data_IF_950045591184
#
_entry.id   IF_950045591184
#
_cell.length_a   1.000
_cell.length_b   1.000
_cell.length_c   1.000
_cell.angle_alpha   90.00
_cell.angle_beta   90.00
_cell.angle_gamma   90.00
#
_symmetry.space_group_name_H-M   'P 1'
#
loop_
_entity.id
_entity.type
_entity.pdbx_description
1 polymer ?
#
# COMPACT_ATOMS: atom_id res chain seq x y z
N UNK A 1 -5.43 7.22 15.15
CA UNK A 1 -6.37 7.25 14.52
C UNK A 1 -6.00 6.58 13.06
N UNK A 2 -6.98 5.70 12.65
CA UNK A 2 -6.62 4.90 11.78
C UNK A 2 -8.23 4.16 11.39
N UNK A 3 -9.07 5.10 10.92
CA UNK A 3 -9.97 4.63 10.87
C UNK A 3 -10.94 3.38 9.24
N UNK A 4 -10.03 4.06 8.43
CA UNK A 4 -9.93 3.06 7.00
C UNK A 4 -8.95 2.24 7.60
N UNK A 5 -8.09 1.92 8.26
CA UNK A 5 -7.16 1.18 8.08
C UNK A 5 -6.13 0.98 7.35
N UNK A 6 -5.12 2.54 7.38
CA UNK A 6 -4.56 2.78 6.39
C UNK A 6 -2.70 1.76 7.00
N UNK A 7 -3.05 1.72 8.58
CA UNK A 7 -2.01 1.24 9.33
C UNK A 7 -2.34 -0.21 9.46
N UNK A 8 -3.59 -0.60 10.36
CA UNK A 8 -4.07 -2.06 10.99
C UNK A 8 -4.38 -3.17 9.59
N UNK A 9 -4.71 -2.30 8.66
CA UNK A 9 -5.10 -3.17 7.49
C UNK A 9 -3.82 -3.37 6.37
N UNK A 10 -3.60 -2.28 5.61
CA UNK A 10 -2.94 -2.35 5.08
C UNK A 10 -1.26 -2.38 5.27
N UNK A 11 -0.51 -1.50 5.92
CA UNK A 11 0.74 -1.53 6.42
C UNK A 11 0.38 -2.85 7.05
N UNK A 12 0.38 -3.29 8.11
CA UNK A 12 0.39 -4.36 9.18
C UNK A 12 0.32 -5.77 7.53
N UNK A 13 -0.48 -5.98 6.99
CA UNK A 13 -0.92 -6.93 5.63
C UNK A 13 0.59 -6.82 4.56
N UNK A 14 0.65 -5.63 4.60
CA UNK A 14 2.21 -5.39 3.80
C UNK A 14 3.36 -6.27 4.53
N UNK A 15 3.44 -5.73 5.60
CA UNK A 15 4.64 -5.76 6.06
C UNK A 15 4.58 -7.58 6.80
N UNK A 16 3.50 -8.31 7.15
CA UNK A 16 3.17 -9.51 7.27
C UNK A 16 3.56 -10.28 6.22
N UNK A 17 3.08 -10.15 5.18
CA UNK A 17 3.03 -10.60 3.51
C UNK A 17 5.16 -10.69 3.29
N UNK A 18 5.82 -9.60 3.62
CA UNK A 18 7.24 -9.39 3.63
C UNK A 18 7.84 -10.43 4.36
N UNK A 19 7.38 -10.76 5.61
CA UNK A 19 8.00 -11.24 6.87
C UNK A 19 7.56 -12.88 6.27
N UNK A 20 6.30 -13.47 5.71
CA UNK A 20 6.43 -15.01 5.45
C UNK A 20 7.09 -14.67 3.94
N UNK A 21 7.26 -14.21 2.98
CA UNK A 21 7.92 -14.14 1.92
C UNK A 21 9.39 -14.78 2.33
N UNK A 22 10.34 -13.95 3.47
CA UNK A 22 11.34 -14.02 3.67
C UNK A 22 12.01 -15.42 4.62
N UNK A 23 10.88 -15.91 4.77
CA UNK A 23 10.74 -16.85 5.18
C UNK A 23 10.95 -18.42 4.59
N UNK A 24 9.09 -18.69 3.82
CA UNK A 24 9.25 -19.65 2.86
C UNK A 24 10.13 -19.52 1.57
N UNK A 25 10.72 -18.18 1.16
CA UNK A 25 10.93 -18.03 -0.22
C UNK A 25 12.29 -18.73 -0.91
N UNK A 26 12.79 -19.18 0.16
CA UNK A 26 14.73 -20.43 0.26
C UNK A 26 14.79 -20.51 -1.09
N UNK A 27 13.92 -21.24 -1.33
CA UNK A 27 13.75 -22.03 -2.75
C UNK A 27 14.35 -21.05 -4.19
N UNK A 28 13.08 -19.69 -3.89
CA UNK A 28 13.40 -18.82 -4.86
C UNK A 28 14.15 -17.36 -4.51
N UNK A 29 14.70 -18.01 -3.55
CA UNK A 29 16.21 -16.75 -3.77
C UNK A 29 17.40 -16.70 -4.20
N UNK A 30 17.55 -15.61 -5.03
CA UNK A 30 18.46 -15.02 -5.72
C UNK A 30 17.61 -15.59 -7.49
N UNK A 31 16.43 -15.88 -7.60
CA UNK A 31 15.86 -16.45 -8.89
C UNK A 31 14.93 -14.58 -9.05
N UNK A 32 15.26 -14.35 -10.74
CA UNK A 32 14.48 -13.17 -10.67
C UNK A 32 13.43 -13.17 -11.02
N UNK A 33 12.28 -11.75 -10.18
CA UNK A 33 11.03 -12.34 -10.49
C UNK A 33 10.57 -12.52 -11.71
N UNK A 34 9.50 -13.33 -11.65
CA UNK A 34 8.63 -13.61 -12.98
C UNK A 34 8.32 -12.15 -13.68
N UNK A 35 8.20 -12.15 -14.82
CA UNK A 35 8.18 -11.25 -16.13
C UNK A 35 6.57 -11.39 -16.07
N UNK A 36 6.07 -9.63 -15.86
CA UNK A 36 4.80 -9.28 -16.32
C UNK A 36 4.70 -9.58 -17.68
N UNK A 37 3.67 -9.74 -18.38
CA UNK A 37 3.23 -10.10 -19.68
C UNK A 37 2.01 -9.09 -19.71
N UNK A 38 1.74 -8.29 -20.82
CA UNK A 38 0.47 -7.63 -21.78
C UNK A 38 -0.77 -8.20 -21.14
N UNK A 39 -0.87 -9.47 -21.23
CA UNK A 39 -2.55 -10.46 -20.27
C UNK A 39 -2.23 -9.74 -19.58
N UNK A 40 -1.09 -9.96 -18.67
CA UNK A 40 -1.32 -9.73 -16.95
C UNK A 40 -1.58 -8.40 -16.18
N UNK A 41 -0.69 -7.31 -17.56
CA UNK A 41 -0.89 -5.70 -16.84
C UNK A 41 -2.65 -5.47 -17.46
N UNK A 42 -3.12 -5.79 -18.09
CA UNK A 42 -4.32 -5.62 -18.72
C UNK A 42 -5.34 -6.26 -17.62
N UNK A 43 -5.58 -7.59 -17.05
CA UNK A 43 -6.06 -7.86 -16.10
C UNK A 43 -5.62 -6.93 -14.28
N UNK A 44 -4.55 -6.82 -14.49
CA UNK A 44 -4.23 -6.00 -13.85
C UNK A 44 -4.89 -4.91 -13.12
N UNK A 45 -4.96 -3.49 -15.03
CA UNK A 45 -5.54 -2.42 -14.73
C UNK A 45 -7.06 -2.49 -14.67
N UNK A 46 -7.79 -3.41 -14.96
CA UNK A 46 -9.06 -3.94 -14.55
C UNK A 46 -9.42 -4.09 -13.31
N UNK A 47 -8.49 -5.16 -12.62
CA UNK A 47 -9.01 -5.24 -11.78
C UNK A 47 -8.72 -3.78 -10.55
N UNK A 48 -8.01 -2.91 -10.76
CA UNK A 48 -7.11 -1.83 -10.43
C UNK A 48 -8.36 -0.55 -10.42
N UNK A 49 -9.15 -0.59 -11.62
CA UNK A 49 -9.95 0.05 -11.81
C UNK A 49 -11.67 -0.50 -10.93
N UNK A 50 -11.43 -1.50 -10.76
CA UNK A 50 -12.98 -1.99 -10.10
C UNK A 50 -13.12 -1.95 -8.70
N UNK A 51 -11.07 -2.00 -8.21
CA UNK A 51 -10.97 -1.61 -6.81
C UNK A 51 -11.07 0.29 -6.72
N UNK A 52 -10.57 1.26 -7.75
CA UNK A 52 -10.65 2.37 -7.57
C UNK A 52 -12.14 2.72 -7.41
N UNK A 53 -13.16 1.97 -8.33
CA UNK A 53 -14.47 2.59 -7.96
C UNK A 53 -15.15 2.19 -6.80
N UNK A 54 -14.45 1.39 -6.09
CA UNK A 54 -15.42 0.66 -4.66
C UNK A 54 -14.59 1.14 -3.45
N UNK A 55 -13.43 1.22 -3.64
CA UNK A 55 -12.72 1.80 -2.77
C UNK A 55 -13.52 2.72 -1.83
N UNK A 56 -13.80 3.64 -2.46
CA UNK A 56 -15.05 4.83 -0.86
C UNK A 56 -15.95 3.98 -0.14
N UNK A 57 -16.57 2.83 -0.99
CA UNK A 57 -17.42 2.05 -0.40
C UNK A 57 -16.81 1.07 1.08
N UNK A 58 -15.42 1.02 0.70
CA UNK A 58 -14.81 0.01 1.96
C UNK A 58 -14.14 1.22 2.80
N UNK A 59 -13.91 2.28 2.71
CA UNK A 59 -13.95 3.12 3.91
C UNK A 59 -14.74 3.33 4.33
N UNK A 60 -16.12 3.71 3.80
CA UNK A 60 -17.06 4.29 4.68
C UNK A 60 -17.96 3.42 5.26
N UNK A 61 -17.74 2.09 5.04
CA UNK A 61 -18.50 0.93 5.61
C UNK A 61 -17.86 0.70 6.91
N UNK A 62 -16.98 1.48 7.09
CA UNK A 62 -16.25 1.07 9.21
C UNK A 62 -16.30 2.34 9.48
N UNK A 63 -16.66 3.58 8.97
CA UNK A 63 -17.32 4.94 9.58
C UNK A 63 -18.79 4.74 9.89
N UNK A 64 -18.87 5.58 11.10
CA UNK A 64 -20.53 5.84 11.47
C UNK A 64 -21.53 6.82 10.24
N UNK A 65 -22.70 6.80 10.52
CA UNK A 65 -23.26 7.52 9.27
C UNK A 65 -22.81 8.73 8.97
N UNK A 66 -23.26 9.49 10.02
CA UNK A 66 -22.63 11.12 10.16
C UNK A 66 -21.50 11.25 9.23
N UNK A 67 -20.31 10.21 9.08
CA UNK A 67 -19.00 10.85 8.89
C UNK A 67 -18.71 9.66 7.32
N UNK A 68 -19.83 9.05 7.01
CA UNK A 68 -19.94 8.37 5.40
C UNK A 68 -19.95 9.13 4.37
N UNK A 69 -20.45 10.17 4.60
CA UNK A 69 -20.47 11.54 3.20
C UNK A 69 -19.73 11.56 3.10
N UNK A 70 -18.45 12.42 4.05
CA UNK A 70 -17.25 12.90 4.27
C UNK A 70 -16.21 11.88 3.88
N UNK A 71 -15.89 10.76 4.29
CA UNK A 71 -14.90 9.64 3.80
C UNK A 71 -15.32 9.16 2.50
N UNK A 72 -16.48 9.33 1.63
CA UNK A 72 -16.31 8.95 0.30
C UNK A 72 -15.71 9.92 -0.37
N UNK A 73 -16.29 11.66 0.07
CA UNK A 73 -15.88 12.33 -0.79
C UNK A 73 -13.59 12.50 -0.21
N UNK A 74 -13.58 11.89 0.15
CA UNK A 74 -11.97 12.49 1.09
C UNK A 74 -11.17 11.48 0.24
N UNK A 75 -11.69 9.87 0.17
CA UNK A 75 -11.18 8.97 -0.28
C UNK A 75 -11.18 9.58 -1.71
N UNK A 76 -12.28 10.01 -2.41
CA UNK A 76 -12.57 9.96 -3.82
C UNK A 76 -10.95 10.90 -4.36
N UNK A 77 -10.82 12.37 -3.55
CA UNK A 77 -10.25 12.81 -3.69
C UNK A 77 -8.69 12.55 -3.18
N UNK A 78 -8.58 11.66 -2.76
CA UNK A 78 -7.00 10.91 -2.15
C UNK A 78 -6.59 9.89 -3.75
N UNK A 79 -7.57 9.00 -4.02
CA UNK A 79 -7.33 8.07 -5.41
C UNK A 79 -7.27 9.47 -6.53
N UNK A 80 -7.97 10.53 -7.15
CA UNK A 80 -7.57 11.29 -7.74
C UNK A 80 -6.23 12.07 -7.76
N UNK A 81 -5.72 12.22 -6.65
CA UNK A 81 -4.69 12.79 -6.00
C UNK A 81 -3.69 12.04 -6.70
N UNK A 82 -3.68 10.76 -6.22
CA UNK A 82 -2.69 9.35 -6.34
C UNK A 82 -2.17 9.34 -7.87
N UNK A 83 -3.89 9.18 -8.54
CA UNK A 83 -3.75 8.61 -9.84
C UNK A 83 -2.45 9.85 -10.65
N UNK A 84 -3.14 11.18 -10.49
CA UNK A 84 -2.54 12.32 -11.44
C UNK A 84 -1.15 12.02 -10.80
N UNK A 85 -0.59 11.99 -9.48
CA UNK A 85 0.55 11.82 -9.22
C UNK A 85 1.37 10.89 -10.00
N UNK A 86 1.18 9.63 -9.74
CA UNK A 86 1.59 8.35 -10.82
C UNK A 86 1.41 8.30 -12.25
N UNK A 87 0.83 9.58 -12.73
CA UNK A 87 0.68 9.53 -14.16
C UNK A 87 1.80 10.41 -14.66
N UNK A 88 1.67 11.76 -13.81
CA UNK A 88 2.83 12.27 -13.69
C UNK A 88 4.75 12.14 -13.16
N UNK A 89 4.66 11.33 -12.47
CA UNK A 89 6.17 10.77 -11.97
C UNK A 89 6.38 9.30 -12.77
N UNK A 90 5.46 8.46 -13.19
CA UNK A 90 5.60 7.46 -14.30
C UNK A 90 6.38 7.78 -15.14
N UNK A 91 5.96 8.59 -15.98
CA UNK A 91 6.58 9.60 -16.87
C UNK A 91 7.52 10.42 -17.08
N UNK A 92 7.79 10.65 -15.61
CA UNK A 92 9.03 11.49 -15.47
C UNK A 92 10.33 10.43 -15.38
N UNK A 93 10.03 9.57 -14.09
CA UNK A 93 10.72 8.47 -13.97
C UNK A 93 11.45 7.37 -15.01
N UNK A 94 10.26 6.88 -15.97
CA UNK A 94 10.75 6.00 -16.71
C UNK A 94 10.53 6.25 -17.99
N UNK A 95 10.37 7.66 -18.28
CA UNK A 95 10.44 8.22 -19.51
C UNK A 95 8.77 7.51 -20.78
N UNK A 96 8.18 6.89 -19.98
CA UNK A 96 7.10 6.31 -20.13
C UNK A 96 6.13 6.23 -19.70
N UNK A 97 4.60 6.35 -19.93
CA UNK A 97 3.42 5.54 -18.69
C UNK A 97 3.96 4.59 -18.78
N UNK A 98 3.93 3.53 -17.32
CA UNK A 98 4.21 1.86 -17.11
C UNK A 98 2.52 1.97 -16.79
N UNK A 99 2.58 0.87 -17.20
CA UNK A 99 1.12 0.10 -16.85
C UNK A 99 1.12 -0.67 -15.24
N UNK A 100 2.23 -1.38 -14.80
CA UNK A 100 2.11 -1.39 -13.29
C UNK A 100 1.91 -0.19 -12.57
N UNK A 101 2.78 0.93 -12.47
CA UNK A 101 2.98 1.98 -11.80
C UNK A 101 1.17 2.31 -11.62
N UNK A 102 0.67 2.51 -13.04
CA UNK A 102 -1.11 3.12 -13.00
C UNK A 102 -1.83 2.33 -12.34
N UNK A 103 -1.87 0.63 -12.74
CA UNK A 103 -2.33 -0.24 -11.85
C UNK A 103 -1.96 -0.28 -10.39
N UNK A 104 -1.11 0.18 -9.41
CA UNK A 104 -1.13 0.00 -8.42
C UNK A 104 -1.08 1.53 -7.71
N UNK A 105 0.03 2.12 -8.26
CA UNK A 105 0.68 3.26 -7.88
C UNK A 105 -0.69 4.38 -7.37
N UNK A 106 -1.75 4.31 -8.36
CA UNK A 106 -3.11 4.77 -8.68
C UNK A 106 -3.87 4.82 -7.44
N UNK A 107 -3.91 3.71 -6.58
CA UNK A 107 -4.58 3.20 -5.32
C UNK A 107 -3.82 3.62 -4.37
N UNK A 108 -2.88 4.45 -4.14
CA UNK A 108 -2.20 4.58 -3.02
C UNK A 108 -2.53 5.55 -2.47
N UNK A 109 -3.53 6.76 -2.67
CA UNK A 109 -4.28 7.13 -2.29
C UNK A 109 -5.14 7.06 -1.28
N UNK A 110 -6.30 6.14 -1.77
CA UNK A 110 -6.91 5.25 -0.70
C UNK A 110 -6.33 4.47 0.29
N UNK A 111 -5.22 3.51 0.28
CA UNK A 111 -4.23 3.27 1.05
C UNK A 111 -3.99 4.45 2.35
N UNK A 112 -3.55 5.24 1.83
CA UNK A 112 -3.08 6.21 3.13
C UNK A 112 -4.13 6.98 3.51
N UNK A 113 -5.29 7.61 2.74
CA UNK A 113 -6.02 8.15 3.20
C UNK A 113 -6.93 7.73 4.44
N UNK A 114 -6.72 6.31 4.30
CA UNK A 114 -7.44 5.24 5.46
C UNK A 114 -8.08 5.88 6.75
N UNK A 115 -6.39 6.35 7.14
CA UNK A 115 -5.69 7.00 8.68
C UNK A 115 -6.77 7.90 9.02
N UNK A 116 -7.12 8.62 8.16
CA UNK A 116 -7.82 10.15 8.02
C UNK A 116 -9.15 10.67 7.40
N UNK A 117 -9.49 9.28 6.83
CA UNK A 117 -10.84 9.02 6.21
C UNK A 117 -12.00 10.10 6.29
N UNK A 118 -12.45 10.12 7.68
CA UNK A 118 -13.39 10.66 8.41
C UNK A 118 -13.00 11.97 8.87
N UNK A 119 -11.79 12.45 9.24
CA UNK A 119 -11.35 13.60 9.56
C UNK A 119 -11.03 14.58 8.82
N UNK A 120 -10.00 14.28 7.65
CA UNK A 120 -9.30 14.97 7.27
C UNK A 120 -10.07 16.25 6.27
N UNK A 121 -9.81 17.07 5.79
CA UNK A 121 -10.36 17.96 5.35
C UNK A 121 -10.25 17.33 3.86
N UNK A 122 -11.26 17.97 2.80
CA UNK A 122 -11.05 17.34 1.28
C UNK A 122 -9.69 18.20 0.82
N UNK A 123 -9.03 19.56 0.89
CA UNK A 123 -8.18 19.56 0.31
C UNK A 123 -7.09 19.09 0.39
N UNK A 124 -6.76 18.71 1.84
CA UNK A 124 -6.29 17.58 2.43
C UNK A 124 -5.81 16.31 2.01
N UNK A 125 -7.21 16.17 1.87
CA UNK A 125 -7.04 14.77 1.30
C UNK A 125 -6.43 14.42 -0.34
N UNK A 126 -6.90 15.23 -1.23
CA UNK A 126 -5.98 15.82 -2.09
C UNK A 126 -4.74 15.51 -2.44
N UNK A 127 -4.05 16.47 -1.58
CA UNK A 127 -2.32 16.37 -0.90
C UNK A 127 -2.35 15.24 -0.18
N UNK A 128 -2.65 14.46 0.48
CA UNK A 128 -2.49 12.96 0.75
C UNK A 128 -2.35 12.01 -0.24
N UNK A 129 -3.15 12.20 -0.88
CA UNK A 129 -3.43 11.67 -2.83
C UNK A 129 -2.17 11.59 -3.58
N UNK A 130 -1.45 12.99 -3.74
CA UNK A 130 -0.44 13.50 -4.74
C UNK A 130 0.88 12.76 -3.82
N UNK A 131 0.82 13.00 -2.46
CA UNK A 131 1.96 12.37 -1.96
C UNK A 131 2.18 10.61 -1.68
N UNK A 132 1.15 9.93 -1.92
CA UNK A 132 1.19 8.47 -1.67
C UNK A 132 1.49 8.29 -3.31
N UNK A 133 0.58 8.56 -4.28
CA UNK A 133 1.03 8.62 -5.53
C UNK A 133 2.46 8.34 -5.96
N UNK A 134 3.09 9.83 -5.33
CA UNK A 134 4.43 9.73 -5.71
C UNK A 134 5.30 8.93 -4.59
N UNK A 135 4.93 8.48 -4.08
CA UNK A 135 5.67 7.79 -2.66
C UNK A 135 6.02 6.01 -3.65
N UNK A 136 4.44 5.87 -3.78
CA UNK A 136 4.21 4.62 -4.49
C UNK A 136 5.00 4.28 -5.96
N UNK A 137 5.17 5.38 -6.20
CA UNK A 137 5.32 5.32 -7.88
C UNK A 137 7.06 5.33 -7.65
N UNK A 138 7.78 5.90 -6.75
CA UNK A 138 9.29 6.05 -6.62
C UNK A 138 9.24 4.18 -5.90
N UNK A 139 8.31 4.13 -4.76
CA UNK A 139 8.71 2.56 -4.38
C UNK A 139 8.55 1.59 -5.73
N UNK A 140 7.79 1.25 -6.37
CA UNK A 140 8.26 0.75 -7.77
C UNK A 140 9.08 0.86 -8.91
N UNK A 141 9.82 1.91 -9.03
CA UNK A 141 10.86 2.68 -9.51
C UNK A 141 12.46 2.28 -9.05
N UNK A 142 12.22 2.24 -7.91
CA UNK A 142 13.22 2.43 -6.92
C UNK A 142 13.92 1.83 -5.68
N UNK A 143 12.70 1.79 -4.85
CA UNK A 143 12.92 0.91 -3.89
C UNK A 143 12.71 -0.49 -3.39
N UNK A 144 11.64 -1.10 -4.75
CA UNK A 144 11.46 -2.40 -4.68
C UNK A 144 12.40 -3.21 -4.75
N UNK A 145 13.53 -2.98 -5.70
CA UNK A 145 15.04 -4.10 -5.96
C UNK A 145 15.28 -4.11 -4.63
N UNK A 146 15.45 -2.37 -3.75
CA UNK A 146 16.37 -3.13 -2.19
C UNK A 146 15.64 -3.66 -1.56
N UNK A 147 14.32 -3.41 -1.41
CA UNK A 147 13.31 -4.18 -0.28
C UNK A 147 13.59 -5.81 -0.83
N UNK A 148 13.53 -6.60 -1.97
CA UNK A 148 13.61 -7.38 -2.11
C UNK A 148 15.12 -7.93 -1.80
N UNK A 149 16.20 -7.58 -2.25
CA UNK A 149 17.11 -8.10 -1.62
C UNK A 149 17.56 -7.81 -0.21
N UNK A 150 17.06 -6.98 0.64
CA UNK A 150 17.05 -6.95 2.21
C UNK A 150 15.95 -8.43 3.03
N UNK A 151 15.03 -8.43 2.17
CA UNK A 151 13.97 -9.52 2.64
C UNK A 151 14.63 -11.14 2.03
N UNK A 152 15.79 -11.05 0.74
CA UNK A 152 16.15 -12.02 0.18
C UNK A 152 14.87 -12.65 -0.07
N UNK A 153 13.73 -11.98 -0.79
CA UNK A 153 12.68 -12.46 -1.11
C UNK A 153 11.97 -11.88 -2.65
N UNK A 154 10.67 -12.21 -3.06
CA UNK A 154 10.40 -11.70 -4.54
C UNK A 154 9.15 -10.90 -3.61
N UNK A 155 8.97 -9.21 -3.92
CA UNK A 155 7.60 -8.72 -3.28
C UNK A 155 7.18 -8.93 -5.35
N UNK A 156 5.95 -9.65 -5.31
CA UNK A 156 6.01 -9.94 -6.89
C UNK A 156 4.14 -9.11 -7.16
N UNK A 157 3.71 -8.75 -6.17
CA UNK A 157 2.60 -7.80 -6.56
C UNK A 157 2.91 -6.38 -5.58
N UNK A 158 4.16 -6.30 -5.32
CA UNK A 158 4.44 -4.64 -4.95
C UNK A 158 3.37 -4.51 -3.99
N UNK A 159 3.83 -5.07 -2.80
CA UNK A 159 2.60 -4.82 -1.38
C UNK A 159 3.24 -3.85 -0.81
N UNK A 160 4.85 -4.04 -0.91
CA UNK A 160 5.07 -2.59 -0.03
C UNK A 160 5.14 -1.42 -0.43
N UNK A 161 4.93 -1.29 -1.76
CA UNK A 161 5.05 -0.17 -2.42
C UNK A 161 3.43 0.57 -2.68
N UNK A 162 2.52 -0.62 -3.05
CA UNK A 162 0.97 0.02 -2.98
C UNK A 162 0.22 0.47 -1.21
N UNK A 163 0.61 -1.14 -0.18
CA UNK A 163 0.02 -1.32 0.82
C UNK A 163 1.21 -0.46 1.99
N UNK A 164 2.33 -0.88 1.98
CA UNK A 164 3.42 -0.91 3.45
C UNK A 164 3.74 0.36 3.56
N UNK A 165 4.21 0.97 2.19
CA UNK A 165 4.67 2.43 2.39
C UNK A 165 3.69 4.14 2.86
N UNK A 166 2.25 3.59 1.48
CA UNK A 166 1.18 4.63 1.73
C UNK A 166 0.52 4.36 3.06
N UNK A 167 0.51 2.94 3.07
CA UNK A 167 -0.43 2.87 4.85
C UNK A 167 0.90 3.50 5.63
N UNK A 168 1.99 3.52 6.17
CA UNK A 168 2.56 3.92 7.15
C UNK A 168 2.67 5.71 6.88
N UNK A 169 2.39 5.66 5.98
CA UNK A 169 2.48 7.37 5.28
C UNK A 169 1.38 7.83 6.20
N UNK A 170 0.03 6.89 5.82
CA UNK A 170 -0.98 7.46 6.30
C UNK A 170 -1.44 7.45 7.98
N UNK A 171 -0.59 7.20 8.27
CA UNK A 171 -0.69 6.72 10.09
C UNK A 171 0.42 7.67 10.17
N UNK A 172 1.33 8.45 9.71
CA UNK A 172 2.17 9.84 9.66
C UNK A 172 1.15 10.85 9.61
N UNK A 173 0.13 11.00 8.65
CA UNK A 173 -0.81 12.03 8.43
C UNK A 173 -1.66 12.17 9.64
N UNK A 174 -1.69 10.75 10.38
CA UNK A 174 -2.66 11.20 11.61
C UNK A 174 -2.24 11.82 12.55
N UNK A 175 -1.04 11.78 12.57
CA UNK A 175 -0.20 13.23 13.78
C UNK A 175 -0.57 14.34 13.21
N UNK A 176 -0.69 14.62 11.99
CA UNK A 176 -1.06 16.38 11.72
C UNK A 176 -2.32 16.21 11.92
N UNK A 177 -3.59 15.64 12.04
CA UNK A 177 -4.65 15.87 12.45
C UNK A 177 -5.29 15.40 13.77
N UNK A 178 -4.68 14.68 14.68
CA UNK A 178 -4.57 14.46 15.88
C UNK A 178 -3.94 15.24 17.13
N UNK A 179 -2.38 15.43 16.53
CA UNK A 179 -1.68 15.75 17.30
C UNK A 179 -0.81 14.99 18.33
N UNK A 180 -1.66 13.78 18.37
CA UNK A 180 -1.12 12.86 19.22
C UNK A 180 0.22 11.68 18.69
N UNK A 181 1.08 12.76 18.67
CA UNK A 181 2.68 12.19 18.35
C UNK A 181 3.11 10.13 18.58
N UNK A 182 3.08 10.17 19.98
CA UNK A 182 3.18 9.10 20.84
C UNK A 182 2.50 8.12 19.88
N UNK A 183 1.12 7.81 20.31
CA UNK A 183 0.24 6.86 19.95
C UNK A 183 -0.10 6.77 18.60
N UNK A 184 0.34 7.82 17.50
CA UNK A 184 0.61 7.94 16.40
C UNK A 184 1.63 6.94 15.58
N UNK A 185 3.29 6.84 15.97
CA UNK A 185 4.30 6.46 15.66
C UNK A 185 4.45 5.22 16.90
N UNK A 186 4.14 4.77 17.93
CA UNK A 186 3.69 3.36 18.78
C UNK A 186 3.05 2.63 17.78
N UNK A 187 1.94 3.17 16.78
CA UNK A 187 1.38 2.52 16.05
C UNK A 187 1.54 2.08 14.64
N UNK A 188 2.08 2.97 14.29
CA UNK A 188 3.24 2.53 12.86
C UNK A 188 4.29 1.24 13.09
N UNK A 189 5.50 1.46 14.38
CA UNK A 189 6.10 1.06 14.46
C UNK A 189 5.50 -0.51 15.05
N UNK A 190 5.00 -0.27 15.99
CA UNK A 190 4.11 -1.57 15.97
C UNK A 190 4.14 -2.51 15.00
N UNK A 191 3.05 -1.90 14.62
CA UNK A 191 2.35 -2.84 12.54
C UNK A 191 3.68 -3.35 11.95
N UNK A 192 4.66 -2.23 12.13
CA UNK A 192 6.02 -2.83 11.75
C UNK A 192 6.54 -4.11 11.72
N UNK A 193 6.75 -4.08 13.15
CA UNK A 193 7.32 -4.85 13.88
C UNK A 193 6.38 -6.32 14.33
N UNK A 194 5.13 -6.11 14.62
CA UNK A 194 4.04 -7.47 14.75
C UNK A 194 4.35 -8.36 13.82
N UNK A 195 3.95 -7.58 12.16
CA UNK A 195 3.26 -7.74 11.05
C UNK A 195 4.61 -8.48 10.39
N UNK A 196 5.81 -7.72 10.87
CA UNK A 196 7.31 -8.75 10.01
C UNK A 196 7.50 -10.46 11.08
N UNK A 197 7.36 -10.03 12.43
CA UNK A 197 7.50 -11.17 13.32
C UNK A 197 6.62 -12.42 13.06
N UNK A 198 5.44 -12.12 13.30
CA UNK A 198 4.11 -12.75 13.08
C UNK A 198 4.47 -13.63 11.58
N UNK A 199 4.58 -12.54 10.38
CA UNK A 199 5.16 -12.82 9.07
C UNK A 199 5.90 -14.00 9.09
N UNK A 200 7.35 -13.65 9.79
CA UNK A 200 8.23 -14.24 9.65
C UNK A 200 7.82 -15.83 10.47
N UNK A 201 7.45 -16.13 11.51
CA UNK A 201 6.64 -16.88 11.91
C UNK A 201 5.98 -17.93 11.47
N UNK A 202 5.11 -17.24 10.78
CA UNK A 202 3.75 -17.97 9.64
C UNK A 202 4.63 -18.77 8.68
N UNK A 203 5.43 -17.95 7.94
CA UNK A 203 6.35 -18.48 6.70
C UNK A 203 7.25 -19.60 7.62
N UNK A 204 7.69 -19.68 8.63
CA UNK A 204 8.52 -20.45 8.81
C UNK A 204 7.73 -21.80 9.15
N UNK A 205 6.54 -21.72 9.69
CA UNK A 205 5.81 -22.86 9.63
C UNK A 205 5.07 -23.49 8.54
N UNK A 206 4.72 -22.47 7.00
CA UNK A 206 4.37 -22.97 6.25
C UNK A 206 5.83 -23.75 5.74
N UNK A 207 6.92 -23.71 5.62
CA UNK A 207 8.38 -23.84 5.45
C UNK A 207 8.40 -25.55 6.05
N UNK A 208 7.85 -25.43 7.44
CA UNK A 208 7.73 -27.05 7.30
C UNK A 208 6.87 -28.40 6.53
N UNK A 209 5.97 -27.46 6.23
CA UNK A 209 5.15 -28.42 5.41
C UNK A 209 5.69 -29.02 3.84
N UNK A 210 6.54 -28.25 3.88
CA UNK A 210 7.17 -28.20 2.27
C UNK A 210 6.11 -28.45 0.81
N UNK A 211 6.68 -27.45 0.05
CA UNK A 211 5.95 -27.78 -1.35
C UNK A 211 6.61 -29.14 -2.12
N UNK A 212 6.28 -30.26 -1.35
CA UNK A 212 6.54 -31.68 -2.58
C UNK A 212 6.00 -30.87 -3.76
N UNK A 213 7.22 -30.76 -5.07
CA UNK A 213 7.02 -30.65 -6.56
C UNK A 213 6.15 -31.93 -7.01
#
# INVERSE_FOLDING_TARGET
>A
LDTGGSVAIHAFGAYFGLGVVATTDKKFQGKPAPQSTKVSNEFCLLGSMILWLFWPSFTSAVVSPDHAYLTVLNTVLALCGSTLATYVFTKLIRGKIDIEDIANAALAGGVCIGSTCSTANPGFSMVIGICAGTLSTLGFSVIAPKVCKLIRGTDTCGVHNLHGMPGLLGGLFGIAITGNVGVQLGAVIATVVVGLVLGRVCGAILGLFGTKD
#
